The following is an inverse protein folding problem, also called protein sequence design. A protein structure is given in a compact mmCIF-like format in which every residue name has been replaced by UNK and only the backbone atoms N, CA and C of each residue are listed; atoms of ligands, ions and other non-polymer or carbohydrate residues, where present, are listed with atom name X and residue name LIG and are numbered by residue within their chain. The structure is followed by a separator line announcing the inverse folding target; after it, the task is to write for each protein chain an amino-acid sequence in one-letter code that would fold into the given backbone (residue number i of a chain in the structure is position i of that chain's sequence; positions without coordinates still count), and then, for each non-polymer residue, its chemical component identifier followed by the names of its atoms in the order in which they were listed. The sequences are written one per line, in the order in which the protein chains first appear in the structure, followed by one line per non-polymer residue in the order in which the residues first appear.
data_IF_522166496456
#
_entry.id   IF_522166496456
#
_cell.length_a   1.000
_cell.length_b   1.000
_cell.length_c   1.000
_cell.angle_alpha   90.00
_cell.angle_beta   90.00
_cell.angle_gamma   90.00
#
_symmetry.space_group_name_H-M   'P 1'
#
loop_
_entity.id
_entity.type
_entity.pdbx_description
1 polymer ?
#
# COMPACT_ATOMS: atom_id res chain seq x y z
N UNK A 1 -16.52 7.72 -10.85
CA UNK A 1 -15.60 6.54 -11.20
C UNK A 1 -16.64 5.25 -11.62
N UNK A 2 -16.03 4.44 -12.60
CA UNK A 2 -16.79 3.45 -12.73
C UNK A 2 -16.78 2.10 -11.93
N UNK A 3 -17.63 1.75 -11.47
CA UNK A 3 -17.60 0.99 -10.02
C UNK A 3 -16.94 -0.55 -10.13
N UNK A 4 -16.86 -0.86 -11.76
CA UNK A 4 -16.20 -1.88 -12.28
C UNK A 4 -15.39 -2.56 -11.72
N UNK A 5 -14.42 -1.99 -11.73
CA UNK A 5 -12.48 -1.85 -11.09
C UNK A 5 -12.38 -1.21 -10.10
N UNK A 6 -11.74 -2.14 -9.31
CA UNK A 6 -11.10 -1.85 -7.61
C UNK A 6 -9.86 -1.82 -8.05
N UNK A 7 -8.57 -0.99 -6.86
CA UNK A 7 -7.18 -1.48 -7.25
C UNK A 7 -7.25 -2.23 -5.52
N UNK A 8 -6.33 -3.12 -6.03
CA UNK A 8 -5.52 -3.56 -4.53
C UNK A 8 -4.64 -3.42 -3.99
N UNK A 9 -3.63 -3.38 -3.07
CA UNK A 9 -2.54 -3.42 -2.40
C UNK A 9 -2.05 -4.77 -2.31
N UNK A 10 -1.05 -5.12 -2.55
CA UNK A 10 -0.47 -6.51 -2.90
C UNK A 10 0.53 -6.34 -0.88
N UNK A 11 0.60 -7.34 -0.78
CA UNK A 11 0.90 -7.84 0.55
C UNK A 11 1.12 -9.28 0.30
N UNK A 12 2.63 -9.75 0.66
CA UNK A 12 3.20 -11.12 1.13
C UNK A 12 3.47 -11.35 3.14
N UNK A 13 2.67 -12.70 3.62
CA UNK A 13 2.63 -12.96 4.46
C UNK A 13 3.61 -14.08 4.37
N UNK A 14 4.12 -14.05 6.16
CA UNK A 14 4.50 -15.21 6.61
C UNK A 14 4.10 -15.66 7.92
N UNK A 15 4.30 -16.48 8.66
CA UNK A 15 4.35 -16.98 9.97
C UNK A 15 5.64 -17.32 10.71
N UNK A 16 5.46 -17.06 12.02
CA UNK A 16 7.10 -17.38 12.71
C UNK A 16 6.44 -17.72 14.12
N UNK A 17 7.37 -18.58 14.91
CA UNK A 17 7.03 -18.68 16.65
C UNK A 17 6.72 -17.46 17.05
N UNK A 18 5.64 -17.17 17.91
CA UNK A 18 5.94 -16.10 18.81
C UNK A 18 7.30 -15.71 19.51
N UNK A 19 7.42 -14.76 19.91
CA UNK A 19 9.18 -14.36 20.33
C UNK A 19 8.53 -14.26 21.32
N UNK A 20 7.29 -13.89 22.09
CA UNK A 20 6.22 -14.18 23.53
C UNK A 20 5.17 -14.70 23.52
N UNK A 21 5.66 -15.79 24.46
CA UNK A 21 4.29 -17.12 24.20
C UNK A 21 3.12 -16.81 25.10
N UNK A 22 2.00 -16.57 24.89
CA UNK A 22 0.80 -16.04 25.83
C UNK A 22 0.52 -16.80 26.96
N UNK A 23 -0.05 -16.25 27.95
CA UNK A 23 0.01 -17.12 29.16
C UNK A 23 -1.08 -18.32 28.78
N UNK A 24 -1.84 -17.77 28.22
CA UNK A 24 -2.90 -19.05 27.55
C UNK A 24 -2.23 -20.23 27.21
N UNK A 25 -1.03 -20.31 26.11
CA UNK A 25 -0.31 -21.16 25.60
C UNK A 25 0.76 -21.72 26.72
N UNK A 26 1.20 -20.76 27.21
CA UNK A 26 2.33 -20.99 28.49
C UNK A 26 1.26 -22.18 29.19
N UNK A 27 0.51 -21.86 30.01
CA UNK A 27 -0.57 -22.71 30.55
C UNK A 27 -1.04 -24.22 30.32
N UNK A 28 -1.26 -24.14 28.74
CA UNK A 28 -1.83 -25.11 27.77
C UNK A 28 -0.56 -25.94 27.38
N UNK A 29 0.40 -26.16 27.68
CA UNK A 29 1.92 -26.43 27.17
C UNK A 29 2.16 -26.59 25.44
N UNK A 30 1.26 -25.41 25.07
CA UNK A 30 1.58 -25.31 23.43
C UNK A 30 3.12 -24.86 22.95
N UNK A 31 3.50 -25.21 22.03
CA UNK A 31 5.13 -24.59 21.66
C UNK A 31 4.53 -24.35 19.73
N UNK A 32 4.85 -23.65 19.90
CA UNK A 32 4.92 -22.63 17.94
C UNK A 32 5.59 -23.53 17.43
N UNK A 33 7.18 -23.48 17.57
CA UNK A 33 7.88 -24.55 17.14
C UNK A 33 7.44 -25.47 16.27
N UNK A 34 6.65 -25.81 16.74
CA UNK A 34 5.57 -27.59 16.12
C UNK A 34 4.67 -26.95 15.28
N UNK A 35 4.03 -25.68 15.95
CA UNK A 35 3.22 -25.59 14.78
C UNK A 35 3.27 -24.39 13.12
N UNK A 36 4.59 -24.27 13.40
CA UNK A 36 5.29 -23.20 12.45
C UNK A 36 5.30 -24.11 11.02
N UNK A 37 5.11 -25.74 10.75
CA UNK A 37 5.26 -26.33 9.85
C UNK A 37 3.55 -25.98 9.07
N UNK A 38 2.71 -26.03 9.98
CA UNK A 38 1.11 -26.18 9.86
C UNK A 38 0.61 -24.73 9.98
N UNK A 39 1.35 -23.56 9.95
CA UNK A 39 0.90 -22.41 10.06
C UNK A 39 0.11 -22.24 9.23
N UNK A 40 -0.10 -22.07 8.04
CA UNK A 40 -0.76 -21.99 6.90
C UNK A 40 -2.37 -22.90 7.46
N UNK A 41 -2.24 -23.62 7.72
CA UNK A 41 -3.59 -24.81 8.19
C UNK A 41 -3.76 -23.98 9.48
N UNK A 42 -3.38 -23.95 10.27
CA UNK A 42 -3.35 -23.25 11.56
C UNK A 42 -4.60 -21.64 11.37
N UNK A 43 -3.96 -21.12 10.70
CA UNK A 43 -4.59 -19.89 9.76
C UNK A 43 -5.61 -19.65 9.10
N UNK A 44 -6.08 -20.91 8.59
CA UNK A 44 -7.53 -20.96 7.08
C UNK A 44 -8.16 -21.28 8.72
N UNK A 45 -7.76 -22.29 9.62
CA UNK A 45 -9.21 -22.46 10.84
C UNK A 45 -9.62 -21.36 11.72
N UNK A 46 -8.83 -19.88 11.37
CA UNK A 46 -9.70 -19.33 12.04
C UNK A 46 -11.04 -18.73 11.46
N UNK A 47 -10.54 -18.44 10.14
CA UNK A 47 -11.91 -18.59 8.91
C UNK A 47 -12.92 -19.23 9.30
N UNK A 48 -12.49 -20.98 9.82
CA UNK A 48 -13.97 -21.94 9.80
C UNK A 48 -14.58 -21.80 11.10
N UNK A 49 -13.99 -21.25 12.18
CA UNK A 49 -14.45 -21.65 13.61
C UNK A 49 -15.12 -19.93 14.18
N UNK A 50 -15.08 -18.89 13.28
CA UNK A 50 -15.92 -17.61 13.58
C UNK A 50 -14.96 -16.78 14.75
N UNK A 51 -13.69 -17.30 15.03
CA UNK A 51 -13.07 -16.63 15.49
C UNK A 51 -12.57 -15.17 15.10
N UNK A 52 -12.68 -14.98 13.60
CA UNK A 52 -12.46 -13.56 13.29
C UNK A 52 -13.52 -12.72 13.24
N UNK A 53 -14.59 -13.47 13.53
CA UNK A 53 -16.39 -12.30 14.25
C UNK A 53 -15.49 -11.35 15.47
N UNK A 54 -14.43 -11.61 15.80
CA UNK A 54 -14.15 -10.85 17.05
C UNK A 54 -13.04 -9.81 16.45
N UNK A 55 -12.76 -9.31 15.45
CA UNK A 55 -12.14 -8.31 15.00
C UNK A 55 -12.56 -6.95 15.94
N UNK A 56 -11.62 -5.88 16.41
CA UNK A 56 -11.42 -5.33 17.47
C UNK A 56 -10.74 -3.76 16.66
N UNK A 57 -10.79 -2.87 16.45
CA UNK A 57 -9.95 -1.66 16.76
C UNK A 57 -9.87 -1.37 17.87
N UNK A 58 -8.38 -1.03 18.19
CA UNK A 58 -7.69 -0.12 19.29
C UNK A 58 -7.14 1.17 19.18
N UNK A 59 -7.43 1.94 20.20
CA UNK A 59 -6.60 3.09 20.30
C UNK A 59 -5.69 3.11 20.67
N UNK A 60 -4.55 3.83 20.96
CA UNK A 60 -3.25 3.97 21.22
C UNK A 60 -2.31 3.41 22.58
N UNK A 61 -3.57 3.76 23.53
CA UNK A 61 -3.79 2.83 24.56
C UNK A 61 -4.07 1.22 24.66
N UNK A 62 -4.38 0.29 23.76
CA UNK A 62 -4.58 -0.61 23.65
C UNK A 62 -6.06 -0.97 24.42
N UNK A 63 -6.81 -0.10 24.06
CA UNK A 63 -8.22 -0.20 24.40
C UNK A 63 -9.31 -0.20 23.51
N UNK A 64 -10.11 -1.26 23.17
CA UNK A 64 -10.99 -1.71 21.89
C UNK A 64 -11.88 -0.61 21.79
N UNK A 65 -11.75 0.03 20.97
CA UNK A 65 -12.83 1.14 20.24
C UNK A 65 -13.72 0.91 20.20
N UNK A 66 -13.83 0.09 19.05
CA UNK A 66 -14.76 -0.58 17.80
C UNK A 66 -14.78 -1.83 17.71
N UNK A 67 -15.91 -2.65 18.01
CA UNK A 67 -15.68 -4.10 16.86
C UNK A 67 -16.12 -4.34 15.71
N UNK A 68 -15.06 -4.58 14.72
CA UNK A 68 -15.51 -4.45 13.29
C UNK A 68 -16.50 -5.82 12.41
N UNK A 69 -17.96 -5.46 12.36
CA UNK A 69 -18.57 -6.33 11.42
C UNK A 69 -17.77 -6.93 10.40
N UNK A 70 -17.72 -8.31 9.99
CA UNK A 70 -17.27 -8.90 8.54
C UNK A 70 -17.47 -9.91 8.45
N UNK A 71 -17.67 -10.37 7.43
CA UNK A 71 -18.01 -11.45 7.05
C UNK A 71 -17.12 -12.25 5.65
N UNK A 72 -16.91 -13.44 6.21
CA UNK A 72 -16.25 -14.52 4.46
C UNK A 72 -17.59 -14.75 3.73
N UNK A 73 -16.89 -13.73 2.14
CA UNK A 73 -17.95 -14.03 1.65
C UNK A 73 -18.16 -15.21 0.78
N UNK A 74 -16.96 -15.81 1.09
CA UNK A 74 -16.39 -17.31 -0.16
C UNK A 74 -15.33 -17.43 -0.10
N UNK A 75 -14.91 -18.75 0.31
CA UNK A 75 -13.59 -19.94 0.26
C UNK A 75 -13.74 -20.98 -0.81
N UNK A 76 -12.74 -20.88 -1.61
CA UNK A 76 -12.06 -22.03 -2.77
C UNK A 76 -10.62 -22.41 -2.39
N UNK A 77 -10.02 -23.18 -2.28
CA UNK A 77 -9.03 -23.75 -2.76
C UNK A 77 -7.75 -23.00 -1.83
N UNK A 78 -8.21 -23.25 -0.68
CA UNK A 78 -7.63 -21.94 0.29
C UNK A 78 -7.48 -20.35 -0.01
N UNK A 79 -8.15 -19.74 -1.08
CA UNK A 79 -8.30 -18.53 -1.11
C UNK A 79 -9.75 -18.04 -0.69
N UNK A 80 -9.74 -17.24 0.30
CA UNK A 80 -10.71 -16.34 0.85
C UNK A 80 -10.84 -14.77 0.37
N UNK A 81 -12.34 -14.32 0.00
CA UNK A 81 -13.11 -13.42 -0.17
C UNK A 81 -13.89 -12.55 1.42
N UNK A 82 -13.01 -11.61 1.69
CA UNK A 82 -13.40 -11.51 3.30
C UNK A 82 -13.63 -9.71 3.56
N UNK A 83 -14.87 -9.63 3.38
CA UNK A 83 -15.49 -7.89 3.33
C UNK A 83 -15.17 -7.65 5.18
N UNK A 84 -14.51 -6.74 5.56
CA UNK A 84 -14.60 -6.21 6.67
C UNK A 84 -14.97 -4.28 6.94
N UNK A 85 -15.69 -4.69 7.53
CA UNK A 85 -16.49 -2.75 7.91
C UNK A 85 -15.78 -2.48 8.81
N UNK A 86 -15.44 -0.75 8.25
CA UNK A 86 -15.74 0.09 9.74
C UNK A 86 -16.85 0.95 9.62
N UNK A 87 -17.17 0.15 10.81
CA UNK A 87 -17.84 0.65 11.48
C UNK A 87 -17.79 2.17 12.40
N UNK A 88 -18.75 3.22 11.98
CA UNK A 88 -18.43 4.23 12.29
C UNK A 88 -20.24 5.20 12.73
N UNK A 89 -20.37 5.79 13.44
CA UNK A 89 -20.90 6.36 14.20
C UNK A 89 -20.96 8.39 13.60
N UNK A 90 -22.05 8.51 13.00
CA UNK A 90 -22.10 9.50 12.15
C UNK A 90 -23.46 10.77 12.80
N UNK A 91 -22.89 11.80 13.05
CA UNK A 91 -23.62 13.15 13.28
C UNK A 91 -24.49 13.60 11.74
N UNK A 92 -25.91 13.39 12.10
CA UNK A 92 -26.92 13.43 11.17
C UNK A 92 -27.67 14.57 11.61
N UNK A 93 -27.46 15.86 10.90
CA UNK A 93 -28.41 16.98 11.03
C UNK A 93 -29.53 17.10 10.79
N UNK A 94 -30.59 16.96 11.02
CA UNK A 94 -32.21 17.34 10.37
C UNK A 94 -32.57 18.55 11.12
N UNK A 95 -33.14 18.99 10.05
CA UNK A 95 -33.80 20.50 9.79
C UNK A 95 -35.04 20.04 10.56
N UNK A 96 -35.48 20.74 11.43
CA UNK A 96 -36.73 20.46 12.36
C UNK A 96 -37.72 21.74 12.47
N UNK A 97 -37.73 22.74 12.24
CA UNK A 97 -38.46 23.75 11.67
C UNK A 97 -37.24 25.00 11.85
N UNK A 98 -37.86 26.30 12.67
CA UNK A 98 -37.70 27.95 12.37
C UNK A 98 -37.92 28.18 13.85
N UNK A 99 -37.04 28.66 14.18
CA UNK A 99 -36.87 29.45 16.16
C UNK A 99 -37.75 30.67 15.82
N UNK A 100 -37.83 31.52 17.17
CA UNK A 100 -39.04 32.67 17.00
C UNK A 100 -38.37 33.98 16.36
N UNK A 101 -36.95 33.99 15.46
CA UNK A 101 -36.22 34.99 14.61
C UNK A 101 -36.77 34.04 13.52
N UNK A 102 -37.04 33.26 12.95
CA UNK A 102 -37.43 32.82 11.92
C UNK A 102 -35.68 32.09 10.57
N UNK A 103 -34.68 31.89 12.02
CA UNK A 103 -34.11 30.83 11.51
C UNK A 103 -33.84 29.59 11.79
N UNK A 104 -33.55 28.72 11.14
CA UNK A 104 -33.41 27.31 10.80
C UNK A 104 -33.18 26.71 12.21
N UNK A 105 -33.70 25.87 12.79
CA UNK A 105 -33.40 24.78 13.97
C UNK A 105 -33.09 23.34 13.47
N UNK A 106 -32.09 23.21 13.97
CA UNK A 106 -32.02 21.47 13.76
C UNK A 106 -31.58 20.67 15.11
N UNK A 107 -32.25 19.10 14.70
CA UNK A 107 -32.07 18.25 15.41
C UNK A 107 -30.27 17.75 15.23
N UNK A 108 -29.72 17.07 16.31
CA UNK A 108 -28.61 16.11 15.74
C UNK A 108 -29.15 14.60 16.54
N UNK A 109 -29.06 13.96 15.08
CA UNK A 109 -29.18 12.29 15.68
C UNK A 109 -27.91 11.51 15.37
N UNK A 110 -27.49 10.36 15.67
CA UNK A 110 -26.49 9.68 15.45
C UNK A 110 -27.01 8.98 14.83
N UNK A 111 -26.07 8.28 13.46
CA UNK A 111 -26.13 7.04 12.73
C UNK A 111 -25.76 6.52 12.56
N UNK A 112 -25.70 4.77 12.75
CA UNK A 112 -24.17 4.23 11.94
C UNK A 112 -24.21 3.99 10.66
N UNK A 113 -23.16 4.32 10.76
CA UNK A 113 -22.44 3.81 9.16
C UNK A 113 -21.35 2.88 9.16
N UNK A 114 -21.50 1.62 8.15
CA UNK A 114 -20.81 0.49 7.78
C UNK A 114 -20.14 0.79 6.78
N UNK A 115 -19.26 1.14 6.40
CA UNK A 115 -18.44 1.27 4.70
C UNK A 115 -17.95 0.18 5.38
N UNK A 116 -17.79 -0.22 4.03
CA UNK A 116 -17.00 -2.00 3.89
C UNK A 116 -15.79 -1.72 2.71
N UNK A 117 -14.79 -2.76 2.81
CA UNK A 117 -13.41 -2.89 2.68
C UNK A 117 -13.26 -4.51 2.09
N UNK A 118 -12.81 -4.71 0.68
CA UNK A 118 -12.31 -6.19 0.66
C UNK A 118 -10.93 -6.43 0.47
N UNK A 119 -11.05 -8.07 1.49
CA UNK A 119 -9.58 -8.48 1.45
C UNK A 119 -9.63 -9.96 0.85
N UNK A 120 -8.45 -9.88 -0.19
CA UNK A 120 -8.55 -11.36 -1.17
C UNK A 120 -7.07 -11.74 0.11
N UNK A 121 -7.18 -13.00 0.17
CA UNK A 121 -6.35 -13.65 1.04
C UNK A 121 -6.11 -15.42 -0.12
N UNK A 122 -4.62 -14.89 -0.55
CA UNK A 122 -4.52 -16.42 -0.85
C UNK A 122 -3.37 -17.59 0.38
N UNK A 123 -4.02 -18.35 0.90
CA UNK A 123 -3.48 -19.17 1.36
C UNK A 123 -3.32 -20.82 1.13
N UNK A 124 -2.86 -20.55 -0.20
CA UNK A 124 -2.24 -22.01 -0.82
C UNK A 124 -1.02 -21.95 -0.30
N UNK A 125 -0.75 -23.19 -0.03
CA UNK A 125 0.64 -23.63 0.19
C UNK A 125 2.00 -22.92 -0.06
N UNK A 126 2.83 -21.99 0.65
CA UNK A 126 4.33 -21.43 -0.13
C UNK A 126 3.78 -20.03 -0.60
N UNK A 127 2.24 -20.01 -1.20
CA UNK A 127 2.14 -18.65 -1.46
C UNK A 127 1.91 -17.16 -0.24
N UNK A 128 0.99 -17.32 0.79
CA UNK A 128 0.93 -16.39 1.53
C UNK A 128 0.94 -14.77 0.90
N UNK A 129 -0.51 -14.42 -0.30
CA UNK A 129 -0.40 -13.49 -0.69
C UNK A 129 -1.49 -12.95 -0.01
N UNK A 130 -1.83 -11.41 0.63
CA UNK A 130 -2.87 -10.27 0.92
C UNK A 130 -3.28 -9.56 -0.11
N UNK A 131 -4.29 -9.41 0.01
CA UNK A 131 -4.70 -7.86 -1.39
C UNK A 131 -5.85 -7.35 -0.51
N UNK A 132 -5.58 -6.10 -0.03
CA UNK A 132 -6.40 -5.13 0.45
C UNK A 132 -7.00 -4.12 -0.62
N UNK A 133 -8.04 -4.04 -0.88
CA UNK A 133 -9.19 -2.88 -1.41
C UNK A 133 -8.41 -1.33 -1.33
N UNK A 134 -8.05 -0.77 -2.37
CA UNK A 134 -8.10 0.84 -1.66
C UNK A 134 -9.31 1.50 -1.70
N UNK A 135 -9.85 1.21 -0.78
CA UNK A 135 -11.06 1.55 -0.50
C UNK A 135 -11.71 2.91 0.03
N UNK A 136 -12.38 3.63 0.10
CA UNK A 136 -12.43 5.15 0.81
C UNK A 136 -12.98 4.55 2.23
N UNK A 137 -13.54 3.48 2.64
CA UNK A 137 -14.12 2.82 4.06
C UNK A 137 -12.82 3.55 5.08
N UNK A 138 -11.65 3.03 4.22
CA UNK A 138 -10.43 3.28 5.28
C UNK A 138 -9.31 4.05 4.66
N UNK A 139 -10.18 5.73 3.90
CA UNK A 139 -9.46 6.55 3.84
C UNK A 139 -8.53 6.46 2.81
N UNK A 140 -8.82 5.59 1.75
CA UNK A 140 -7.91 4.62 0.56
C UNK A 140 -6.37 4.39 1.70
N UNK A 141 -6.15 3.93 2.43
CA UNK A 141 -4.91 3.92 2.72
C UNK A 141 -4.91 2.24 3.17
N UNK A 142 -4.88 1.23 2.35
CA UNK A 142 -4.75 -0.27 2.84
C UNK A 142 -3.70 -1.06 3.90
N UNK A 143 -3.05 0.22 4.34
CA UNK A 143 -2.38 -0.17 5.56
C UNK A 143 -2.97 -0.14 6.71
N UNK A 144 -4.23 1.02 6.94
CA UNK A 144 -4.44 1.18 8.19
C UNK A 144 -5.67 -0.52 8.07
N UNK A 145 -6.20 -0.82 7.24
CA UNK A 145 -6.78 -2.12 7.63
C UNK A 145 -6.13 -3.31 8.12
N UNK A 146 -4.83 -3.18 7.14
CA UNK A 146 -3.66 -4.29 7.22
C UNK A 146 -2.83 -4.18 8.69
N UNK A 147 -2.73 -3.21 9.01
CA UNK A 147 -2.33 -2.92 10.96
C UNK A 147 -2.94 -3.49 11.89
N UNK A 148 -4.51 -2.93 11.56
CA UNK A 148 -5.53 -3.81 12.48
C UNK A 148 -5.50 -5.58 12.04
N UNK A 149 -5.35 -5.81 10.69
CA UNK A 149 -5.76 -7.35 10.78
C UNK A 149 -4.57 -7.93 11.37
N UNK A 150 -3.23 -7.46 11.32
CA UNK A 150 -2.01 -7.94 11.90
C UNK A 150 -1.97 -7.95 13.76
N UNK A 151 -2.62 -6.61 14.11
CA UNK A 151 -2.89 -7.30 15.54
C UNK A 151 -3.81 -7.84 15.95
N UNK A 152 -5.15 -8.21 14.98
CA UNK A 152 -6.10 -8.88 15.84
C UNK A 152 -5.46 -10.62 15.28
N UNK A 153 -4.92 -10.95 14.19
CA UNK A 153 -4.44 -12.16 13.77
C UNK A 153 -3.30 -12.76 14.76
N UNK A 154 -2.16 -11.40 15.66
CA UNK A 154 -0.99 -11.90 15.95
C UNK A 154 -1.70 -12.49 17.72
N UNK A 155 -2.67 -11.72 17.74
CA UNK A 155 -3.44 -12.18 19.24
C UNK A 155 -4.00 -13.64 18.75
N UNK A 156 -4.76 -13.56 18.14
CA UNK A 156 -5.54 -14.71 17.77
C UNK A 156 -4.38 -16.19 17.92
N UNK A 157 -3.51 -15.93 16.70
CA UNK A 157 -2.56 -17.19 16.66
C UNK A 157 -1.47 -17.40 17.62
N UNK A 158 -1.37 -16.17 18.30
CA UNK A 158 -0.33 -16.59 19.02
C UNK A 158 -1.60 -17.11 21.01
N UNK A 159 -2.56 -16.69 21.47
CA UNK A 159 -3.16 -17.10 22.08
C UNK A 159 -3.46 -19.01 21.85
N UNK A 160 -3.71 -19.44 20.25
CA UNK A 160 -4.30 -20.90 19.94
C UNK A 160 -2.97 -21.28 19.66
N UNK A 161 -2.05 -21.26 18.80
CA UNK A 161 -1.35 -21.90 18.38
C UNK A 161 0.55 -21.25 18.82
N UNK A 162 0.45 -20.25 19.39
CA UNK A 162 2.43 -20.03 20.06
C UNK A 162 2.95 -19.41 18.54
N UNK A 163 1.36 -18.73 18.18
CA UNK A 163 2.41 -18.50 16.29
C UNK A 163 2.26 -16.75 16.04
N UNK A 164 2.81 -16.18 15.21
CA UNK A 164 2.55 -14.52 14.79
C UNK A 164 3.34 -14.77 13.76
N UNK A 165 1.83 -13.65 12.76
CA UNK A 165 2.01 -13.82 11.35
C UNK A 165 2.70 -12.41 11.17
N UNK A 166 3.56 -11.78 9.88
CA UNK A 166 4.34 -10.84 9.28
C UNK A 166 3.20 -10.60 8.49
N UNK A 167 2.70 -9.36 7.69
CA UNK A 167 2.46 -8.88 6.65
C UNK A 167 2.79 -7.38 6.41
N UNK A 168 3.48 -7.91 4.78
CA UNK A 168 4.33 -6.20 4.63
C UNK A 168 4.36 -6.59 2.77
N UNK A 169 3.93 -5.29 2.67
CA UNK A 169 3.61 -4.85 1.34
C UNK A 169 4.57 -5.02 0.44
N UNK A 170 4.41 -5.60 -0.75
CA UNK A 170 5.31 -5.63 -1.95
C UNK A 170 5.47 -4.56 -2.80
N UNK A 171 7.13 -4.23 -2.84
CA UNK A 171 7.31 -3.01 -3.43
C UNK A 171 8.23 -3.12 -4.56
N UNK A 172 7.52 -2.60 -5.53
CA UNK A 172 8.15 -2.43 -6.78
C UNK A 172 9.40 -1.78 -7.34
N UNK A 173 10.54 -2.30 -7.84
CA UNK A 173 11.65 -1.13 -8.02
C UNK A 173 10.81 -0.68 -9.39
N UNK A 174 10.13 -0.05 -9.55
CA UNK A 174 9.69 0.49 -11.01
C UNK A 174 10.52 1.35 -11.81
N UNK A 175 11.11 1.51 -13.04
CA UNK A 175 11.74 2.15 -14.06
C UNK A 175 10.77 3.50 -13.75
N UNK A 176 11.65 4.90 -13.72
CA UNK A 176 10.64 5.84 -13.06
C UNK A 176 9.67 6.02 -14.82
N UNK A 177 10.35 5.79 -15.85
CA UNK A 177 9.41 6.37 -16.98
C UNK A 177 8.53 5.22 -17.21
N UNK A 178 8.76 3.84 -17.14
CA UNK A 178 7.42 3.46 -17.00
C UNK A 178 6.20 3.54 -15.95
N UNK A 179 6.89 4.03 -14.67
CA UNK A 179 6.15 4.69 -13.91
C UNK A 179 5.13 5.81 -14.03
N UNK A 180 5.99 6.66 -14.63
CA UNK A 180 5.54 8.11 -14.93
C UNK A 180 4.22 7.78 -16.11
N UNK A 181 4.57 6.70 -17.13
CA UNK A 181 3.81 6.58 -18.42
C UNK A 181 2.59 5.75 -18.00
N UNK A 182 2.86 4.52 -16.80
CA UNK A 182 1.19 4.06 -16.41
C UNK A 182 0.65 5.02 -15.42
N UNK A 183 0.60 6.20 -15.00
CA UNK A 183 0.46 6.93 -14.12
C UNK A 183 -0.25 8.18 -15.00
N UNK A 184 0.39 8.54 -16.12
CA UNK A 184 -0.51 9.57 -17.18
C UNK A 184 -1.20 8.77 -17.96
N UNK A 185 -1.12 7.66 -18.34
CA UNK A 185 -2.04 6.98 -19.91
C UNK A 185 -2.85 5.91 -18.84
N UNK A 186 -2.61 5.14 -17.97
CA UNK A 186 -3.55 4.37 -17.26
C UNK A 186 -4.30 4.79 -16.40
N UNK A 187 -3.92 5.71 -15.44
CA UNK A 187 -4.49 6.32 -14.14
C UNK A 187 -5.30 7.43 -14.39
N UNK A 188 -4.87 8.33 -15.28
CA UNK A 188 -5.45 9.50 -15.68
C UNK A 188 -4.63 10.48 -15.08
N UNK A 189 -3.64 10.51 -14.42
CA UNK A 189 -2.97 11.50 -13.67
C UNK A 189 -2.50 12.16 -14.53
N UNK A 190 -1.75 13.21 -13.60
CA UNK A 190 -1.24 14.32 -14.62
C UNK A 190 0.14 14.88 -13.47
N UNK A 191 1.15 14.88 -14.71
CA UNK A 191 2.23 15.46 -13.13
C UNK A 191 2.19 17.20 -12.80
N UNK A 192 2.29 17.49 -11.76
CA UNK A 192 1.61 19.07 -11.01
C UNK A 192 3.48 19.75 -10.96
N UNK A 193 4.61 18.95 -10.66
CA UNK A 193 5.45 19.29 -10.15
C UNK A 193 6.79 18.43 -10.58
N UNK A 194 7.41 18.64 -10.85
CA UNK A 194 8.91 18.30 -10.92
C UNK A 194 10.19 18.82 -10.41
N UNK A 195 10.90 18.33 -9.64
CA UNK A 195 11.88 19.09 -8.55
C UNK A 195 13.34 17.89 -8.82
N UNK A 196 14.37 18.79 -8.79
CA UNK A 196 15.13 17.83 -9.09
C UNK A 196 16.51 18.87 -7.80
N UNK A 197 17.41 18.08 -7.15
CA UNK A 197 18.13 18.55 -5.97
C UNK A 197 19.51 17.88 -6.27
N UNK A 198 20.46 18.79 -7.13
CA UNK A 198 21.39 18.91 -7.32
C UNK A 198 22.90 19.69 -6.15
N UNK A 199 23.55 17.76 -5.37
CA UNK A 199 24.30 18.58 -4.52
C UNK A 199 25.73 19.36 -5.02
N UNK A 200 26.25 20.43 -4.17
CA UNK A 200 27.52 20.64 -4.95
C UNK A 200 28.53 19.53 -5.42
N UNK A 201 28.96 19.74 -6.44
CA UNK A 201 30.51 18.10 -6.60
C UNK A 201 31.51 18.54 -5.86
N UNK A 202 31.63 19.86 -4.99
CA UNK A 202 32.83 20.03 -4.22
C UNK A 202 32.77 19.74 -3.05
N UNK A 203 31.57 19.03 -2.49
CA UNK A 203 31.21 18.60 -0.92
C UNK A 203 30.74 17.52 -1.10
N UNK A 204 30.84 16.75 -2.50
CA UNK A 204 30.83 15.05 -2.28
C UNK A 204 31.39 14.08 -2.93
N UNK A 205 31.49 13.19 -2.04
CA UNK A 205 32.94 11.87 -2.23
C UNK A 205 32.71 11.69 -3.46
N UNK A 206 33.59 12.16 -4.65
CA UNK A 206 33.47 11.94 -5.88
C UNK A 206 33.04 10.36 -6.12
N UNK A 207 31.89 9.96 -6.92
CA UNK A 207 32.02 8.05 -7.47
C UNK A 207 31.94 8.57 -8.72
N UNK A 208 33.06 8.24 -9.40
CA UNK A 208 33.14 8.33 -10.98
C UNK A 208 33.07 9.45 -11.93
N UNK A 209 33.92 10.38 -12.55
CA UNK A 209 33.36 11.52 -12.99
C UNK A 209 32.72 10.61 -14.27
N UNK A 210 31.59 11.30 -14.45
CA UNK A 210 30.60 10.82 -15.39
C UNK A 210 30.38 12.49 -16.37
N UNK A 211 30.56 12.07 -17.96
CA UNK A 211 30.12 13.63 -18.44
C UNK A 211 28.85 13.82 -18.86
N UNK A 212 28.80 14.80 -18.43
CA UNK A 212 27.64 15.39 -18.39
C UNK A 212 27.59 16.19 -19.79
N UNK A 213 26.69 15.91 -20.38
CA UNK A 213 26.85 16.23 -22.06
C UNK A 213 25.44 17.86 -22.38
N UNK A 214 24.11 17.71 -21.20
CA UNK A 214 23.04 18.98 -20.98
C UNK A 214 24.34 20.26 -20.92
N UNK A 215 24.48 21.43 -21.62
CA UNK A 215 25.04 22.49 -21.25
C UNK A 215 24.35 23.40 -20.57
N UNK A 216 22.74 23.35 -20.43
CA UNK A 216 22.02 23.09 -19.19
C UNK A 216 22.14 23.08 -17.98
N UNK A 217 23.19 21.74 -17.22
CA UNK A 217 22.84 21.10 -16.66
C UNK A 217 24.54 21.42 -16.15
N UNK A 218 25.14 21.51 -16.68
CA UNK A 218 26.48 22.50 -16.76
C UNK A 218 26.78 23.53 -15.98
N UNK A 219 25.58 24.48 -16.65
CA UNK A 219 25.58 26.07 -16.16
C UNK A 219 25.25 25.90 -14.82
N UNK A 220 24.37 25.18 -14.40
CA UNK A 220 23.48 24.94 -13.30
C UNK A 220 23.91 24.47 -12.06
N UNK A 221 24.81 23.48 -12.47
CA UNK A 221 25.97 23.06 -11.12
C UNK A 221 27.53 23.20 -11.39
N UNK A 222 27.56 24.66 -12.19
CA UNK A 222 28.65 25.30 -11.76
C UNK A 222 28.03 26.71 -11.20
N UNK A 223 26.81 27.03 -11.25
CA UNK A 223 26.34 27.88 -9.99
C UNK A 223 26.40 27.77 -8.82
N UNK A 224 26.31 26.77 -8.73
CA UNK A 224 26.28 26.03 -7.39
C UNK A 224 27.18 25.83 -6.75
N UNK A 225 28.12 25.14 -7.70
CA UNK A 225 30.01 25.11 -7.48
C UNK A 225 30.60 26.52 -7.07
N UNK A 226 30.11 26.90 -7.82
CA UNK A 226 31.20 28.59 -7.36
C UNK A 226 30.21 29.25 -6.36
N UNK A 227 28.85 29.41 -6.15
CA UNK A 227 28.11 30.00 -4.77
C UNK A 227 29.02 29.51 -3.57
N UNK A 228 29.41 28.53 -3.52
CA UNK A 228 29.57 27.21 -2.24
C UNK A 228 28.44 27.18 -1.49
N UNK A 229 27.20 26.89 -2.65
CA UNK A 229 25.84 26.49 -1.51
C UNK A 229 26.07 24.97 -1.56
N UNK A 230 25.38 24.30 -0.40
CA UNK A 230 25.47 22.77 0.01
C UNK A 230 24.76 22.50 -1.28
N UNK A 231 23.29 22.67 -1.93
CA UNK A 231 22.44 22.16 -2.89
C UNK A 231 22.28 23.02 -3.81
N UNK A 232 21.88 22.98 -4.99
CA UNK A 232 21.21 23.77 -5.86
C UNK A 232 19.73 23.00 -6.12
N UNK A 233 18.50 23.86 -6.23
CA UNK A 233 16.92 23.15 -6.46
C UNK A 233 16.53 23.61 -7.95
N UNK A 234 16.26 22.78 -8.80
CA UNK A 234 15.86 23.00 -10.30
C UNK A 234 14.17 22.57 -9.74
N UNK A 235 12.82 23.63 -10.12
CA UNK A 235 11.70 22.86 -10.31
C UNK A 235 10.72 23.19 -11.50
N UNK A 236 10.28 22.70 -12.09
CA UNK A 236 8.89 23.04 -12.95
C UNK A 236 7.78 22.69 -12.09
N UNK A 237 6.50 23.71 -12.50
CA UNK A 237 5.48 23.52 -12.09
C UNK A 237 4.34 23.42 -13.76
N UNK A 238 3.50 22.04 -13.56
CA UNK A 238 2.87 21.84 -14.69
C UNK A 238 0.99 22.01 -13.80
N UNK A 239 0.72 22.29 -15.27
CA UNK A 239 -1.06 22.49 -15.49
C UNK A 239 -1.25 20.94 -15.94
N UNK A 240 -2.70 20.65 -16.09
CA UNK A 240 -3.34 19.33 -16.12
C UNK A 240 -3.14 19.32 -18.20
N UNK A 241 -2.55 20.39 -18.74
CA UNK A 241 -2.52 20.70 -19.96
C UNK A 241 -1.17 20.33 -20.63
N UNK A 242 -0.33 19.72 -19.66
CA UNK A 242 1.14 19.41 -19.85
C UNK A 242 1.02 17.61 -19.92
N UNK A 243 0.45 17.16 -20.37
CA UNK A 243 0.59 15.94 -19.94
C UNK A 243 1.49 15.11 -21.21
N UNK A 244 2.01 14.24 -21.24
CA UNK A 244 3.16 13.93 -22.71
C UNK A 244 4.35 14.45 -22.48
N UNK A 245 4.20 15.79 -21.92
CA UNK A 245 5.89 16.67 -22.16
C UNK A 245 7.16 16.44 -21.26
N UNK A 246 6.39 15.43 -20.36
CA UNK A 246 7.52 14.81 -19.70
C UNK A 246 7.87 13.29 -20.00
N UNK A 247 8.97 13.37 -20.79
CA UNK A 247 9.35 11.95 -21.31
C UNK A 247 10.70 11.88 -21.57
N UNK A 248 11.04 10.40 -21.92
CA UNK A 248 12.19 10.11 -22.21
C UNK A 248 12.99 10.80 -23.33
N UNK A 249 11.84 11.16 -24.15
CA UNK A 249 12.08 11.34 -25.23
C UNK A 249 13.07 13.07 -25.41
N UNK A 250 12.95 13.59 -23.94
CA UNK A 250 13.26 15.15 -23.78
C UNK A 250 14.84 14.70 -23.10
N UNK A 251 16.02 14.84 -24.16
CA UNK A 251 17.25 15.04 -23.89
C UNK A 251 17.68 15.36 -22.54
N UNK A 252 17.43 16.67 -22.17
CA UNK A 252 17.71 17.06 -21.54
C UNK A 252 17.18 16.53 -19.32
N UNK A 253 15.67 16.11 -19.79
CA UNK A 253 15.40 15.26 -18.78
C UNK A 253 15.85 13.89 -18.87
N UNK A 254 15.91 13.06 -19.63
CA UNK A 254 17.11 12.20 -19.70
C UNK A 254 18.35 12.09 -18.80
N UNK A 255 18.71 13.11 -19.22
CA UNK A 255 20.09 13.20 -18.52
C UNK A 255 19.72 13.52 -17.18
N UNK A 256 19.21 14.26 -16.89
CA UNK A 256 18.59 14.78 -15.50
C UNK A 256 18.46 13.19 -14.43
N UNK A 257 17.60 12.35 -15.51
CA UNK A 257 16.77 11.68 -14.88
C UNK A 257 18.87 10.64 -14.35
N UNK A 258 19.16 10.30 -15.27
CA UNK A 258 20.15 9.64 -15.43
C UNK A 258 20.97 10.01 -14.24
N UNK A 259 21.65 11.13 -14.13
CA UNK A 259 22.54 12.58 -13.48
C UNK A 259 21.65 11.39 -11.76
N UNK A 260 20.64 11.52 -11.35
CA UNK A 260 19.99 11.27 -10.12
C UNK A 260 20.09 10.21 -10.07
N UNK A 261 19.92 8.73 -10.82
CA UNK A 261 20.34 7.87 -10.75
C UNK A 261 21.55 7.49 -10.26
N UNK A 262 22.56 7.50 -10.88
CA UNK A 262 24.15 7.22 -10.47
C UNK A 262 25.19 8.73 -9.98
N UNK A 263 24.85 9.59 -9.05
CA UNK A 263 25.40 10.43 -8.74
C UNK A 263 24.98 10.89 -6.97
N UNK A 264 23.73 10.04 -6.84
CA UNK A 264 23.13 10.66 -5.10
C UNK A 264 22.53 11.96 -5.15
N UNK A 265 22.08 12.40 -6.16
CA UNK A 265 21.31 13.72 -6.47
C UNK A 265 19.49 13.11 -6.38
N UNK A 266 18.79 13.90 -6.40
CA UNK A 266 17.08 13.62 -5.99
C UNK A 266 16.42 14.42 -7.09
N UNK A 267 15.58 13.15 -7.52
CA UNK A 267 13.73 13.92 -8.45
C UNK A 267 12.77 13.20 -7.88
N UNK A 268 12.31 14.15 -7.21
CA UNK A 268 10.86 14.29 -7.20
C UNK A 268 9.65 14.74 -7.93
N UNK A 269 8.90 14.19 -8.57
CA UNK A 269 7.88 13.94 -9.36
C UNK A 269 6.57 14.21 -8.49
N UNK A 270 5.90 15.44 -8.55
CA UNK A 270 4.59 15.16 -7.61
C UNK A 270 3.33 15.13 -8.90
N UNK A 271 2.70 14.08 -8.86
CA UNK A 271 1.56 13.99 -9.70
C UNK A 271 -0.13 14.40 -8.42
N UNK A 272 -0.97 14.67 -9.16
CA UNK A 272 -2.09 14.76 -8.59
C UNK A 272 -2.61 14.04 -8.15
N UNK A 273 -2.83 13.23 -8.52
CA UNK A 273 -3.50 12.24 -7.41
C UNK A 273 -2.56 11.05 -6.60
N UNK A 274 -1.83 10.53 -6.97
CA UNK A 274 -0.26 9.94 -6.41
C UNK A 274 0.65 10.36 -5.52
N UNK A 275 0.64 11.53 -5.59
CA UNK A 275 1.66 12.17 -5.14
C UNK A 275 2.99 12.49 -5.42
N UNK A 276 3.56 12.33 -4.28
CA UNK A 276 5.20 12.44 -4.43
C UNK A 276 6.11 10.86 -5.31
N UNK A 277 6.72 10.90 -6.06
CA UNK A 277 7.22 9.81 -7.15
C UNK A 277 8.74 10.58 -6.26
N UNK A 278 9.74 9.49 -6.21
CA UNK A 278 11.45 10.16 -6.18
C UNK A 278 11.89 8.78 -6.99
N UNK A 279 13.11 9.18 -7.30
CA UNK A 279 13.53 8.06 -7.80
C UNK A 279 14.06 7.49 -7.23
N UNK A 280 14.27 6.22 -7.84
CA UNK A 280 14.90 4.50 -6.64
C UNK A 280 14.06 4.61 -5.81
N UNK A 281 12.66 5.02 -5.43
CA UNK A 281 11.66 4.80 -4.64
C UNK A 281 11.06 3.69 -4.86
N UNK A 282 11.00 3.00 -4.20
CA UNK A 282 10.03 1.55 -4.38
C UNK A 282 8.61 1.81 -4.24
N UNK A 283 7.61 1.36 -5.19
CA UNK A 283 6.43 2.07 -5.04
C UNK A 283 5.70 0.96 -4.48
N UNK A 284 4.56 1.02 -3.67
CA UNK A 284 3.61 0.20 -3.45
C UNK A 284 3.04 -1.09 -4.70
N UNK A 285 2.89 -2.02 -4.51
CA UNK A 285 2.56 -2.94 -5.73
C UNK A 285 0.62 -3.19 -5.36
N UNK A 286 0.28 -2.04 -6.94
CA UNK A 286 -1.46 -2.57 -6.66
C UNK A 286 -1.86 -2.92 -8.24
N UNK A 287 -2.90 -3.78 -7.76
CA UNK A 287 -2.91 -4.41 -9.29
C UNK A 287 -4.77 -4.07 -9.13
N UNK A 288 -5.89 -4.21 -10.27
CA UNK A 288 -6.70 -3.82 -10.72
C UNK A 288 -7.60 -4.96 -10.49
N UNK A 289 -8.77 -4.95 -10.17
CA UNK A 289 -9.41 -6.25 -9.90
C UNK A 289 -10.88 -6.18 -10.30
N UNK A 290 -11.79 -6.57 -11.31
CA UNK A 290 -12.89 -6.48 -11.38
C UNK A 290 -13.96 -6.43 -10.51
N UNK A 291 -15.13 -5.84 -10.09
CA UNK A 291 -16.33 -6.48 -9.01
C UNK A 291 -16.90 -8.16 -9.97
N UNK A 292 -16.71 -8.66 -11.42
CA UNK A 292 -17.20 -9.49 -11.94
C UNK A 292 -16.27 -10.47 -11.36
N UNK A 293 -15.54 -10.29 -11.48
CA UNK A 293 -14.58 -11.75 -10.79
C UNK A 293 -14.61 -11.60 -9.46
N UNK A 294 -14.64 -10.98 -8.49
CA UNK A 294 -15.12 -11.08 -7.05
C UNK A 294 -16.51 -11.73 -6.79
N UNK A 295 -17.68 -11.42 -7.83
CA UNK A 295 -18.81 -11.66 -7.80
C UNK A 295 -18.71 -13.47 -8.36
N UNK A 296 -18.13 -13.75 -9.35
CA UNK A 296 -18.25 -15.11 -9.94
C UNK A 296 -17.72 -15.99 -8.85
N UNK A 297 -16.10 -15.62 -8.25
CA UNK A 297 -15.93 -16.34 -7.28
C UNK A 297 -16.56 -16.22 -6.28
N UNK A 298 -17.81 -15.48 -5.67
CA UNK A 298 -18.70 -15.46 -4.56
C UNK A 298 -19.59 -16.49 -5.18
N UNK A 299 -20.05 -17.04 -6.52
CA UNK A 299 -20.90 -18.26 -6.67
C UNK A 299 -20.22 -18.96 -6.65
N UNK A 300 -19.11 -19.35 -6.83
CA UNK A 300 -18.43 -20.68 -7.23
C UNK A 300 -17.96 -21.02 -8.58
N UNK A 301 -17.94 -20.02 -9.72
CA UNK A 301 -17.97 -20.42 -11.16
C UNK A 301 -16.55 -20.47 -11.30
N UNK A 302 -16.24 -21.56 -12.07
CA UNK A 302 -14.88 -21.53 -12.68
C UNK A 302 -15.45 -21.50 -14.06
N UNK A 303 -13.89 -21.63 -14.57
CA UNK A 303 -13.14 -21.95 -15.90
C UNK A 303 -12.99 -23.14 -16.79
N UNK A 304 -12.99 -23.78 -18.15
CA UNK A 304 -12.60 -24.81 -18.46
C UNK A 304 -11.13 -25.54 -17.54
N UNK A 305 -10.31 -24.66 -17.15
CA UNK A 305 -9.28 -25.22 -16.70
C UNK A 305 -9.50 -25.77 -15.33
N UNK A 306 -10.87 -25.43 -14.72
CA UNK A 306 -11.45 -25.75 -13.39
C UNK A 306 -10.57 -24.68 -12.44
N UNK A 307 -10.23 -23.10 -12.74
CA UNK A 307 -9.91 -22.30 -12.14
C UNK A 307 -11.31 -21.33 -11.82
N UNK A 308 -10.81 -20.64 -10.43
CA UNK A 308 -11.64 -19.47 -10.29
C UNK A 308 -11.03 -18.24 -11.08
N UNK A 309 -11.47 -17.26 -11.36
CA UNK A 309 -11.29 -16.07 -11.89
C UNK A 309 -10.19 -15.61 -10.90
N UNK A 310 -10.26 -15.59 -9.48
CA UNK A 310 -9.51 -14.84 -8.47
C UNK A 310 -8.36 -15.87 -8.11
N UNK A 311 -8.23 -17.21 -8.23
CA UNK A 311 -7.26 -17.98 -8.33
C UNK A 311 -6.34 -17.43 -9.39
N UNK A 312 -6.88 -16.90 -10.91
CA UNK A 312 -5.91 -16.91 -12.10
C UNK A 312 -5.62 -15.90 -11.51
N UNK A 313 -6.07 -14.38 -11.20
CA UNK A 313 -6.11 -13.59 -10.85
C UNK A 313 -4.32 -13.46 -9.82
N UNK A 314 -4.33 -13.82 -8.90
CA UNK A 314 -3.56 -14.60 -7.87
C UNK A 314 -2.00 -15.11 -8.21
N UNK A 315 -2.58 -15.90 -9.33
CA UNK A 315 -1.83 -16.45 -10.18
C UNK A 315 -0.59 -15.59 -10.80
N UNK A 316 -1.46 -14.84 -11.33
CA UNK A 316 -0.44 -13.49 -12.28
C UNK A 316 0.20 -13.05 -11.42
N UNK A 317 -0.16 -12.66 -9.90
CA UNK A 317 0.32 -11.32 -9.03
C UNK A 317 1.64 -12.31 -8.43
N UNK A 318 1.42 -13.06 -8.30
CA UNK A 318 2.99 -14.27 -7.82
C UNK A 318 3.71 -14.65 -8.82
N UNK A 319 3.78 -14.59 -10.19
CA UNK A 319 4.00 -14.86 -10.83
C UNK A 319 5.27 -13.35 -10.96
N UNK A 320 4.35 -12.10 -11.06
CA UNK A 320 4.49 -10.74 -11.67
C UNK A 320 5.92 -9.86 -10.12
N UNK A 321 5.13 -10.57 -9.22
CA UNK A 321 5.36 -10.10 -7.90
C UNK A 321 6.88 -10.66 -7.74
N UNK A 322 7.20 -11.71 -8.29
CA UNK A 322 8.34 -12.36 -7.52
C UNK A 322 9.92 -11.80 -6.89
N UNK A 323 10.04 -10.44 -8.12
CA UNK A 323 11.12 -9.94 -7.92
C UNK A 323 11.31 -8.77 -6.69
N UNK A 324 9.74 -8.29 -6.37
CA UNK A 324 9.68 -7.28 -5.59
C UNK A 324 10.45 -7.32 -4.33
N UNK A 325 10.26 -6.59 -3.44
CA UNK A 325 10.94 -6.54 -2.15
C UNK A 325 9.70 -6.53 -1.35
N UNK A 326 10.01 -7.02 -0.03
CA UNK A 326 9.13 -6.74 1.25
C UNK A 326 9.66 -5.14 1.44
N UNK A 327 9.07 -4.90 2.26
CA UNK A 327 8.43 -3.30 3.02
C UNK A 327 10.08 -3.03 3.54
N UNK A 328 10.25 -4.22 4.71
CA UNK A 328 11.22 -4.15 5.57
C UNK A 328 12.54 -3.96 4.40
N UNK A 329 12.79 -4.84 3.51
CA UNK A 329 13.76 -4.94 2.70
C UNK A 329 13.94 -3.77 1.92
N UNK A 330 13.24 -3.15 1.45
CA UNK A 330 13.31 -1.44 0.94
C UNK A 330 15.03 -0.62 1.41
N UNK A 331 15.86 -0.63 0.89
CA UNK A 331 16.83 0.01 1.22
C UNK A 331 16.63 1.45 2.43
N UNK A 332 16.85 1.97 3.42
CA UNK A 332 16.26 2.67 3.87
C UNK A 332 17.56 3.85 3.23
N UNK A 333 17.03 4.79 2.91
CA UNK A 333 18.21 6.05 2.37
C UNK A 333 18.75 6.44 3.89
N UNK A 334 20.01 5.71 4.23
CA UNK A 334 20.32 6.10 5.97
C UNK A 334 20.44 7.57 5.79
N UNK A 335 19.54 8.51 6.95
CA UNK A 335 20.00 9.61 6.88
C UNK A 335 21.59 9.60 6.89
N UNK A 336 22.19 10.59 6.17
CA UNK A 336 23.46 11.18 6.16
C UNK A 336 23.25 11.60 7.62
N UNK A 337 23.76 11.34 8.69
CA UNK A 337 24.53 11.40 9.92
C UNK A 337 25.09 12.94 9.89
N UNK A 338 23.84 13.76 10.05
CA UNK A 338 24.77 15.24 10.92
C UNK A 338 25.65 14.96 11.63
N UNK A 339 27.20 14.89 11.40
CA UNK A 339 28.61 15.17 12.26
C UNK A 339 28.83 15.94 11.66
#
# INVERSE_FOLDING_TARGET
MDKRNSLYAIYKFDFHKSPQQSIQTAADGIDGAKYVKFAQTCFASLFDKNSIDKLAKKNKKGEIITMLPNDVLAKADDIFLWRVNNSQFKDWWKRTGKDQNGFDTYEKDEIESNPYCYILIDNRPGIGLMAIEKSPAWGSKPDLLRDVILENFNRMLGDLFDLEMRIEARMNPKDIWDFVNERLFVHGDYIRKVSFSFQNPKKINKSKGMEINSAHLKAMLKTVEISDALKGFFTMEFDKNSNGKISQANKDMAEMVKLCSENGYDISITFKEFKTYRINDYVRAYYPLTFEVLHNFSIGTRDFDNMTGLETWFNLINEQTKNYLNESEVPTRRNKARK
#
